data_IF_985515468895
#
_entry.id   IF_985515468895
#
_cell.length_a   1.000
_cell.length_b   1.000
_cell.length_c   1.000
_cell.angle_alpha   90.00
_cell.angle_beta   90.00
_cell.angle_gamma   90.00
#
_symmetry.space_group_name_H-M   'P 1'
#
loop_
_entity.id
_entity.type
_entity.pdbx_description
1 polymer ?
#
# COMPACT_ATOMS: atom_id res chain seq x y z
N UNK A 1 13.89 -0.85 8.14
CA UNK A 1 12.98 -1.71 8.05
C UNK A 1 12.88 -1.89 6.63
N UNK A 2 13.41 -2.62 5.67
CA UNK A 2 13.06 -2.59 4.30
C UNK A 2 11.56 -2.47 4.17
N UNK A 3 11.19 -1.72 2.71
CA UNK A 3 9.63 -1.75 2.22
C UNK A 3 8.89 -0.89 3.33
N UNK A 4 9.10 -0.32 4.33
CA UNK A 4 8.23 0.75 4.99
C UNK A 4 8.85 2.01 4.25
N UNK A 5 7.43 3.03 4.30
CA UNK A 5 7.97 4.46 4.03
C UNK A 5 8.60 5.40 4.84
N UNK A 6 9.77 5.35 4.45
CA UNK A 6 10.57 6.42 5.48
C UNK A 6 10.64 8.13 4.57
N UNK A 7 10.55 7.82 3.86
CA UNK A 7 10.62 9.28 2.77
C UNK A 7 9.64 9.26 2.43
N UNK A 8 9.09 10.82 2.25
CA UNK A 8 7.94 11.18 1.23
C UNK A 8 8.21 10.77 0.21
N UNK A 9 6.92 9.93 -0.32
CA UNK A 9 6.89 9.77 -1.65
C UNK A 9 5.72 10.01 -2.07
N UNK A 10 5.43 10.27 -3.63
CA UNK A 10 4.25 10.85 -4.34
C UNK A 10 3.70 9.76 -5.56
N UNK A 11 2.96 9.37 -5.76
CA UNK A 11 2.07 8.58 -6.96
C UNK A 11 1.21 9.53 -7.53
N UNK A 12 1.02 9.96 -8.84
CA UNK A 12 0.12 10.05 -9.51
C UNK A 12 -0.43 9.43 -10.35
N UNK A 13 -1.68 9.25 -10.55
CA UNK A 13 -2.28 8.17 -12.20
C UNK A 13 -3.63 8.60 -12.36
N UNK A 14 -4.09 8.36 -13.29
CA UNK A 14 -5.57 8.51 -13.75
C UNK A 14 -6.24 10.19 -13.38
N UNK A 15 -6.68 9.77 -12.21
CA UNK A 15 -7.92 11.00 -11.36
C UNK A 15 -7.06 11.20 -10.05
N UNK A 16 -6.13 10.43 -9.84
CA UNK A 16 -5.85 10.61 -8.39
C UNK A 16 -4.18 10.63 -8.22
N UNK A 17 -3.79 11.74 -7.12
CA UNK A 17 -2.69 11.80 -6.43
C UNK A 17 -2.49 11.05 -4.92
N UNK A 18 -1.67 10.18 -4.59
CA UNK A 18 -1.70 9.70 -3.59
C UNK A 18 -0.11 10.51 -2.92
N UNK A 19 0.10 11.31 -1.86
CA UNK A 19 1.22 12.18 -0.85
C UNK A 19 1.54 10.95 0.19
N UNK A 20 2.49 9.57 0.56
CA UNK A 20 2.97 8.93 1.25
C UNK A 20 3.79 9.93 2.09
N UNK A 21 3.52 10.55 3.61
CA UNK A 21 5.06 10.45 4.17
C UNK A 21 4.98 9.60 5.52
N UNK A 22 5.96 9.00 6.08
CA UNK A 22 6.14 8.20 7.34
C UNK A 22 4.80 7.96 8.29
N UNK A 23 4.50 9.37 8.48
CA UNK A 23 2.92 9.78 9.57
C UNK A 23 1.72 9.43 8.80
N UNK A 24 1.74 9.78 7.41
CA UNK A 24 0.02 10.01 6.69
C UNK A 24 0.10 9.26 5.35
N UNK A 25 -0.87 9.27 5.01
CA UNK A 25 -1.29 9.29 3.32
C UNK A 25 -2.30 10.36 3.19
N UNK A 26 -2.50 11.00 2.25
CA UNK A 26 -3.08 12.27 1.82
C UNK A 26 -3.39 11.70 0.22
N UNK A 27 -4.71 11.27 -0.10
CA UNK A 27 -5.68 11.41 -1.36
C UNK A 27 -6.20 12.20 -2.00
N UNK A 28 -5.72 12.57 -2.95
CA UNK A 28 -6.58 13.86 -3.64
C UNK A 28 -7.62 13.54 -5.09
N UNK A 29 -8.07 14.13 -5.26
CA UNK A 29 -8.78 13.88 -6.73
C UNK A 29 -8.92 14.96 -7.67
N UNK A 30 -7.95 14.75 -8.63
CA UNK A 30 -8.21 15.94 -9.95
C UNK A 30 -8.87 16.61 -10.36
N UNK A 31 -9.98 15.20 -10.58
CA UNK A 31 -11.14 15.47 -11.37
C UNK A 31 -12.61 15.48 -10.62
N UNK A 32 -12.56 15.72 -9.59
CA UNK A 32 -13.94 15.52 -8.65
C UNK A 32 -13.93 16.08 -7.15
N UNK A 33 -13.71 17.94 -7.53
CA UNK A 33 -13.30 18.46 -6.54
C UNK A 33 -14.03 18.01 -5.00
N UNK A 34 -15.49 17.66 -5.73
CA UNK A 34 -16.71 17.39 -4.42
C UNK A 34 -16.06 16.09 -3.45
N UNK A 35 -14.93 15.30 -3.73
CA UNK A 35 -14.45 13.81 -3.24
C UNK A 35 -12.96 14.80 -2.55
N UNK A 36 -12.58 15.97 -2.44
CA UNK A 36 -11.65 16.47 -2.63
C UNK A 36 -10.22 15.83 -2.21
N UNK A 37 -9.90 16.63 -1.23
CA UNK A 37 -8.60 16.07 0.03
C UNK A 37 -8.45 15.14 1.26
N UNK A 38 -8.23 14.07 1.35
CA UNK A 38 -8.14 13.84 2.46
C UNK A 38 -7.07 12.90 2.81
N UNK A 39 -6.89 12.63 4.34
CA UNK A 39 -5.81 12.14 4.97
C UNK A 39 -6.05 11.34 5.85
N UNK A 40 -5.17 10.03 5.76
CA UNK A 40 -5.55 9.41 6.98
C UNK A 40 -4.33 9.30 7.90
N UNK A 41 -3.93 8.53 8.89
CA UNK A 41 -2.22 7.89 9.35
C UNK A 41 -1.89 6.91 8.87
N UNK A 42 -0.89 6.68 8.65
CA UNK A 42 -0.08 5.45 7.67
C UNK A 42 -0.30 4.15 8.35
N UNK A 43 -0.43 4.82 9.73
CA UNK A 43 -0.29 2.85 10.62
C UNK A 43 -1.90 2.18 9.94
N UNK A 44 -2.73 3.54 10.48
CA UNK A 44 -3.88 3.00 9.81
C UNK A 44 -4.49 2.48 8.42
N UNK A 45 -3.68 2.52 7.43
CA UNK A 45 -3.86 2.20 6.19
C UNK A 45 -3.23 1.64 5.98
N UNK A 46 -2.04 0.85 6.57
CA UNK A 46 -0.95 -0.23 6.67
C UNK A 46 -2.05 -1.54 7.52
N UNK A 47 -2.69 -1.04 8.21
CA UNK A 47 -3.63 -2.07 8.99
C UNK A 47 -4.44 -2.59 8.09
N UNK A 48 -5.61 -1.50 7.40
CA UNK A 48 -6.26 -2.03 6.19
C UNK A 48 -5.47 -2.79 5.02
N UNK A 49 -4.81 -2.43 4.45
CA UNK A 49 -3.27 -3.16 3.56
C UNK A 49 -3.39 -4.55 4.23
N UNK A 50 -3.15 -4.58 5.03
CA UNK A 50 -2.36 -5.65 5.70
C UNK A 50 -4.10 -6.47 6.14
N UNK A 51 -5.18 -6.31 6.32
CA UNK A 51 -6.28 -7.84 6.23
C UNK A 51 -6.51 -7.67 4.98
N UNK A 52 -6.51 -6.72 3.71
CA UNK A 52 -6.56 -7.08 2.43
C UNK A 52 -5.71 -7.93 2.30
N UNK A 53 -4.15 -8.23 2.21
CA UNK A 53 -3.54 -9.21 1.92
C UNK A 53 -3.54 -10.31 2.73
N UNK A 54 -4.09 -10.63 4.22
CA UNK A 54 -4.98 -11.76 4.43
C UNK A 54 -6.03 -12.07 3.78
N UNK A 55 -6.82 -11.57 3.45
CA UNK A 55 -7.68 -11.90 2.46
C UNK A 55 -7.80 -12.65 1.08
N UNK A 56 -6.77 -12.05 0.66
CA UNK A 56 -6.27 -12.44 -0.78
C UNK A 56 -5.76 -14.04 -0.36
N UNK A 57 -4.81 -14.22 0.76
CA UNK A 57 -3.95 -15.19 1.37
C UNK A 57 -4.83 -16.57 1.30
N UNK A 58 -5.98 -16.27 1.97
CA UNK A 58 -7.00 -17.58 2.32
C UNK A 58 -7.80 -17.47 1.23
N UNK A 59 -8.13 -16.62 0.14
CA UNK A 59 -8.47 -16.79 -1.21
C UNK A 59 -7.93 -17.42 -2.08
N UNK A 60 -6.76 -17.21 -2.32
CA UNK A 60 -5.74 -18.17 -3.05
C UNK A 60 -4.44 -17.10 -3.07
N UNK A 61 -3.67 -18.49 -2.44
CA UNK A 61 -2.58 -18.11 -1.76
C UNK A 61 -1.53 -18.43 -2.69
N UNK A 62 -1.17 -18.97 -3.95
CA UNK A 62 -0.49 -18.64 -4.74
C UNK A 62 -0.43 -17.19 -5.72
N UNK A 63 -1.46 -17.03 -6.14
CA UNK A 63 -1.77 -15.81 -6.66
C UNK A 63 -1.67 -14.56 -5.66
N UNK A 64 -1.66 -14.57 -4.44
CA UNK A 64 -1.16 -13.31 -3.56
C UNK A 64 0.61 -13.39 -3.52
N UNK A 65 1.24 -14.61 -3.72
CA UNK A 65 2.56 -14.92 -3.34
C UNK A 65 2.93 -14.57 -4.97
N UNK A 66 2.77 -14.62 -5.72
CA UNK A 66 3.29 -14.30 -7.16
C UNK A 66 3.44 -12.74 -7.12
N UNK A 67 2.25 -12.01 -6.67
CA UNK A 67 1.94 -10.60 -6.93
C UNK A 67 3.29 -10.16 -5.97
N UNK A 68 2.93 -10.62 -4.67
CA UNK A 68 4.59 -9.99 -4.17
C UNK A 68 5.75 -10.31 -4.91
N UNK A 69 5.85 -11.62 -5.32
CA UNK A 69 7.67 -11.74 -5.99
C UNK A 69 7.15 -10.81 -6.94
N UNK A 70 6.64 -10.16 -8.13
CA UNK A 70 6.16 -9.25 -9.11
C UNK A 70 7.04 -8.15 -8.79
N UNK A 71 6.08 -7.86 -7.52
CA UNK A 71 6.13 -6.31 -6.97
C UNK A 71 8.04 -6.03 -6.53
N UNK A 72 8.85 -6.98 -5.98
CA UNK A 72 9.71 -7.27 -5.65
C UNK A 72 10.66 -7.41 -6.70
N UNK A 73 10.14 -7.73 -7.52
CA UNK A 73 11.56 -8.14 -8.92
C UNK A 73 11.30 -6.82 -9.75
N UNK A 74 10.34 -6.23 -9.64
CA UNK A 74 9.85 -5.12 -10.30
C UNK A 74 10.47 -3.92 -9.87
N UNK A 75 10.14 -3.42 -8.84
CA UNK A 75 10.97 -2.17 -7.96
C UNK A 75 12.47 -2.70 -7.28
N UNK A 76 12.52 -4.02 -7.08
CA UNK A 76 13.85 -4.74 -5.97
C UNK A 76 13.73 -4.22 -4.50
N UNK A 77 12.43 -3.82 -4.20
CA UNK A 77 12.07 -3.28 -2.84
C UNK A 77 11.63 -4.47 -1.98
N UNK A 78 11.95 -4.79 -0.97
CA UNK A 78 11.45 -6.13 -0.22
C UNK A 78 9.85 -5.41 0.28
N UNK A 79 8.85 -6.27 0.24
CA UNK A 79 7.85 -6.09 1.20
C UNK A 79 7.90 -6.36 2.82
N UNK A 80 7.13 -5.37 3.72
CA UNK A 80 7.40 -5.66 4.95
C UNK A 80 7.19 -6.80 5.59
N UNK A 81 7.68 -8.32 6.15
CA UNK A 81 7.36 -9.02 6.50
C UNK A 81 5.71 -8.53 7.05
N UNK A 82 6.23 -8.00 8.28
CA UNK A 82 4.92 -7.31 9.09
C UNK A 82 3.45 -7.21 8.06
N UNK A 83 3.33 -6.48 7.15
CA UNK A 83 2.71 -6.26 6.30
C UNK A 83 1.96 -7.36 5.66
N UNK A 84 2.69 -8.23 5.34
CA UNK A 84 2.39 -10.00 4.88
C UNK A 84 1.83 -10.65 6.19
N UNK A 85 0.65 -11.66 5.24
CA UNK A 85 0.10 -12.38 6.02
C UNK A 85 0.83 -13.86 6.53
N UNK A 86 1.18 -13.88 8.46
CA UNK A 86 2.23 -14.75 8.67
C UNK A 86 1.79 -16.20 8.10
N UNK A 87 3.00 -17.02 7.88
CA UNK A 87 3.01 -18.38 7.69
C UNK A 87 2.33 -18.70 8.83
N UNK A 88 0.89 -19.30 9.13
CA UNK A 88 0.67 -20.13 9.85
C UNK A 88 0.96 -21.89 9.65
#
# INVERSE_FOLDING_TARGET
MAGRQTEPSEWSGNAWLAVITPETVTLSNHWNEDLGERSWPLAEVYAVVRKYWEHLRDFDPEAARQAVREYEEETGTKVPSDLLPGDA
#
